data_IF_915956931548
#
_entry.id   IF_915956931548
#
_cell.length_a   1.000
_cell.length_b   1.000
_cell.length_c   1.000
_cell.angle_alpha   90.00
_cell.angle_beta   90.00
_cell.angle_gamma   90.00
#
_symmetry.space_group_name_H-M   'P 1'
#
loop_
_entity.id
_entity.type
_entity.pdbx_description
1 polymer ?
#
# COMPACT_ATOMS: atom_id res chain seq x y z
N UNK A 1 -29.23 0.36 -21.70
CA UNK A 1 -28.48 -0.11 -21.34
C UNK A 1 -28.26 1.15 -19.89
N UNK A 2 -28.71 2.59 -19.67
CA UNK A 2 -28.57 2.71 -18.43
C UNK A 2 -29.11 2.31 -17.28
N UNK A 3 -30.84 2.20 -17.77
CA UNK A 3 -31.44 1.24 -16.66
C UNK A 3 -31.06 0.48 -16.06
N UNK A 4 -30.84 -0.54 -17.21
CA UNK A 4 -29.95 -1.80 -16.84
C UNK A 4 -28.92 -1.75 -16.35
N UNK A 5 -28.12 -1.29 -16.08
CA UNK A 5 -26.74 -1.04 -15.40
C UNK A 5 -26.73 -0.64 -14.87
N UNK A 6 -28.24 0.56 -14.04
CA UNK A 6 -28.50 1.04 -12.70
C UNK A 6 -29.44 -0.16 -11.98
N UNK A 7 -30.36 -0.62 -12.33
CA UNK A 7 -30.29 -1.88 -11.66
C UNK A 7 -29.18 -2.80 -11.17
N UNK A 8 -28.93 -3.17 -11.93
CA UNK A 8 -27.79 -4.14 -11.75
C UNK A 8 -26.47 -3.71 -10.55
N UNK A 9 -26.18 -2.22 -10.64
CA UNK A 9 -25.41 -1.67 -9.57
C UNK A 9 -25.69 -1.63 -8.29
N UNK A 10 -27.03 -1.07 -8.37
CA UNK A 10 -27.45 -1.10 -7.22
C UNK A 10 -28.63 -2.14 -6.68
N UNK A 11 -28.57 -2.95 -6.89
CA UNK A 11 -29.03 -4.18 -6.75
C UNK A 11 -28.64 -4.71 -5.29
N UNK A 12 -29.61 -4.88 -4.43
CA UNK A 12 -29.25 -4.82 -2.98
C UNK A 12 -28.28 -6.30 -2.35
N UNK A 13 -28.44 -7.57 -3.41
CA UNK A 13 -27.80 -8.64 -3.25
C UNK A 13 -26.40 -9.12 -3.74
N UNK A 14 -25.88 -10.31 -3.44
CA UNK A 14 -24.76 -10.01 -4.08
C UNK A 14 -24.88 -10.78 -5.69
N UNK A 15 -24.03 -9.89 -6.71
CA UNK A 15 -24.20 -10.10 -8.52
C UNK A 15 -23.00 -11.72 -8.35
N UNK A 16 -23.77 -12.35 -8.91
CA UNK A 16 -22.52 -13.56 -9.22
C UNK A 16 -22.63 -13.86 -10.87
N UNK A 17 -21.77 -14.78 -11.04
CA UNK A 17 -21.28 -15.07 -12.72
C UNK A 17 -22.41 -15.60 -13.29
N UNK A 18 -23.84 -15.84 -12.99
CA UNK A 18 -24.75 -16.18 -14.10
C UNK A 18 -25.27 -14.84 -14.37
N UNK A 19 -25.39 -14.00 -13.33
CA UNK A 19 -25.73 -12.59 -13.47
C UNK A 19 -25.05 -11.78 -14.52
N UNK A 20 -24.21 -11.73 -13.80
CA UNK A 20 -23.11 -10.83 -14.54
C UNK A 20 -22.66 -11.49 -15.97
N UNK A 21 -22.62 -12.37 -16.57
CA UNK A 21 -22.71 -13.12 -17.83
C UNK A 21 -24.15 -13.33 -18.61
N UNK A 22 -25.26 -12.78 -17.90
CA UNK A 22 -27.09 -12.63 -18.66
C UNK A 22 -26.80 -10.70 -19.01
N UNK A 23 -26.09 -10.42 -18.30
CA UNK A 23 -25.98 -8.76 -18.11
C UNK A 23 -24.79 -8.70 -19.56
N UNK A 24 -24.11 -9.08 -19.43
CA UNK A 24 -22.91 -9.08 -20.46
C UNK A 24 -23.59 -9.84 -22.43
N UNK A 25 -24.03 -10.42 -22.10
CA UNK A 25 -24.83 -11.15 -23.31
C UNK A 25 -25.71 -9.93 -23.87
N UNK A 26 -26.59 -9.22 -22.91
CA UNK A 26 -27.20 -8.23 -23.72
C UNK A 26 -26.85 -7.53 -24.17
N UNK A 27 -25.32 -6.86 -23.11
CA UNK A 27 -24.51 -5.38 -23.30
C UNK A 27 -23.09 -5.75 -23.13
N UNK A 28 -22.54 -6.24 -24.20
CA UNK A 28 -21.43 -6.61 -24.29
C UNK A 28 -20.37 -5.68 -24.29
N UNK A 29 -19.26 -5.79 -23.39
CA UNK A 29 -18.20 -4.99 -22.45
C UNK A 29 -17.62 -3.87 -23.60
N UNK A 30 -17.15 -4.34 -25.00
CA UNK A 30 -17.16 -3.66 -25.84
C UNK A 30 -17.97 -2.08 -26.06
N UNK A 31 -18.75 -2.44 -26.37
CA UNK A 31 -20.48 -1.56 -25.87
C UNK A 31 -20.37 -0.36 -24.59
N UNK A 32 -20.24 -1.14 -23.57
CA UNK A 32 -20.17 -0.62 -22.33
C UNK A 32 -19.30 0.90 -22.70
N UNK A 33 -17.78 -0.09 -22.64
CA UNK A 33 -16.70 1.03 -22.72
C UNK A 33 -16.63 1.94 -23.93
N UNK A 34 -17.36 1.71 -24.92
CA UNK A 34 -17.75 2.32 -25.93
C UNK A 34 -18.64 3.97 -25.45
N UNK A 35 -19.15 3.53 -24.56
CA UNK A 35 -20.29 4.58 -23.92
C UNK A 35 -19.66 5.35 -22.76
N UNK A 36 -18.67 5.01 -22.33
CA UNK A 36 -18.20 5.57 -21.35
C UNK A 36 -16.96 6.70 -21.97
N UNK A 37 -16.68 6.14 -23.08
CA UNK A 37 -15.63 6.98 -23.63
C UNK A 37 -16.22 8.02 -25.11
N UNK A 38 -17.35 7.98 -24.74
CA UNK A 38 -18.12 8.73 -25.79
C UNK A 38 -18.38 10.43 -24.73
N UNK A 39 -18.56 11.35 -25.24
CA UNK A 39 -18.19 12.57 -25.19
C UNK A 39 -19.72 13.46 -24.96
N UNK A 40 -20.49 11.81 -24.88
CA UNK A 40 -22.01 13.05 -24.83
C UNK A 40 -22.62 12.58 -23.41
N UNK A 41 -22.60 14.31 -23.10
CA UNK A 41 -22.91 14.89 -21.64
C UNK A 41 -24.53 13.99 -20.93
N UNK A 42 -24.64 12.34 -20.72
CA UNK A 42 -25.70 12.20 -19.82
C UNK A 42 -25.41 11.97 -18.73
N UNK A 43 -26.75 12.55 -17.96
CA UNK A 43 -26.57 12.95 -16.95
C UNK A 43 -26.34 11.20 -15.77
N UNK A 44 -25.23 11.07 -15.33
CA UNK A 44 -25.14 9.95 -14.16
C UNK A 44 -24.81 8.91 -15.14
N UNK A 45 -24.59 8.96 -16.82
CA UNK A 45 -23.63 8.19 -17.36
C UNK A 45 -22.71 7.52 -16.83
N UNK A 46 -21.91 7.84 -16.58
CA UNK A 46 -20.44 7.42 -15.99
C UNK A 46 -20.40 6.51 -14.80
N UNK A 47 -21.25 7.20 -13.82
CA UNK A 47 -21.05 7.37 -12.47
C UNK A 47 -21.96 5.81 -12.46
N UNK A 48 -22.99 5.20 -13.26
CA UNK A 48 -23.98 4.11 -13.17
C UNK A 48 -23.06 2.74 -14.22
N UNK A 49 -22.42 3.49 -15.22
CA UNK A 49 -21.52 2.78 -15.26
C UNK A 49 -20.22 1.88 -15.29
N UNK A 50 -19.27 2.53 -14.53
CA UNK A 50 -18.50 2.83 -13.44
C UNK A 50 -19.13 1.74 -12.05
N UNK A 51 -20.31 2.09 -11.80
CA UNK A 51 -20.81 0.85 -10.94
C UNK A 51 -21.13 -0.11 -11.09
N UNK A 52 -21.83 -0.63 -11.83
CA UNK A 52 -21.78 -1.86 -12.98
C UNK A 52 -21.07 -2.54 -12.88
N UNK A 53 -19.92 -1.62 -13.58
CA UNK A 53 -18.32 -2.56 -14.48
C UNK A 53 -17.66 -3.05 -13.05
N UNK A 54 -18.23 -2.20 -11.59
CA UNK A 54 -16.96 -2.80 -10.74
C UNK A 54 -17.61 -3.87 -9.96
N UNK A 55 -18.75 -4.19 -10.22
CA UNK A 55 -19.80 -5.17 -9.83
C UNK A 55 -19.60 -6.24 -10.45
N UNK A 56 -19.36 -6.63 -11.41
CA UNK A 56 -19.26 -7.34 -12.65
C UNK A 56 -17.68 -7.30 -12.98
N UNK A 57 -16.71 -7.39 -12.40
CA UNK A 57 -15.29 -7.92 -12.11
C UNK A 57 -15.01 -8.13 -11.34
N UNK A 58 -15.80 -7.97 -10.37
CA UNK A 58 -15.62 -8.65 -9.04
C UNK A 58 -16.00 -10.20 -8.73
N UNK A 59 -17.28 -10.56 -10.03
CA UNK A 59 -17.11 -11.81 -10.11
C UNK A 59 -16.45 -12.88 -10.51
N UNK A 60 -15.91 -13.82 -10.52
CA UNK A 60 -15.22 -14.86 -11.17
C UNK A 60 -15.13 -14.68 -13.10
N UNK A 61 -16.44 -14.81 -13.44
CA UNK A 61 -16.61 -14.68 -14.74
C UNK A 61 -15.99 -13.14 -15.34
N UNK A 62 -16.63 -11.92 -14.79
CA UNK A 62 -15.98 -11.20 -14.93
C UNK A 62 -14.36 -10.71 -14.63
N UNK A 63 -13.76 -11.19 -13.86
CA UNK A 63 -12.56 -11.39 -13.92
C UNK A 63 -11.61 -11.98 -14.42
N UNK A 64 -12.42 -12.89 -15.28
CA UNK A 64 -11.78 -14.10 -16.30
C UNK A 64 -11.76 -13.40 -17.49
N UNK A 65 -12.61 -11.86 -17.64
CA UNK A 65 -12.53 -11.18 -18.81
C UNK A 65 -11.26 -10.22 -18.86
N UNK A 66 -10.85 -9.89 -18.07
CA UNK A 66 -9.76 -8.51 -17.61
C UNK A 66 -8.17 -8.76 -18.49
N UNK A 67 -7.92 -10.00 -19.01
CA UNK A 67 -6.81 -10.00 -19.50
C UNK A 67 -7.15 -9.73 -21.32
N UNK A 68 -8.27 -9.83 -21.78
CA UNK A 68 -8.87 -9.71 -22.74
C UNK A 68 -9.02 -8.25 -23.38
N UNK A 69 -9.27 -7.33 -21.72
CA UNK A 69 -9.78 -6.01 -22.17
C UNK A 69 -8.35 -5.59 -21.24
N UNK A 70 -7.53 -5.50 -20.88
CA UNK A 70 -6.26 -4.99 -20.33
C UNK A 70 -6.01 -3.32 -21.54
N UNK A 71 -6.15 -3.66 -22.66
CA UNK A 71 -5.60 -2.55 -23.15
C UNK A 71 -6.33 -1.07 -22.79
N UNK A 72 -8.17 -1.52 -22.60
CA UNK A 72 -8.74 -0.79 -22.04
C UNK A 72 -8.57 -0.04 -20.59
N UNK A 73 -7.87 -1.13 -19.73
CA UNK A 73 -7.34 -1.17 -18.50
C UNK A 73 -6.38 0.17 -18.06
N UNK A 74 -5.69 0.19 -19.25
CA UNK A 74 -4.32 1.19 -19.54
C UNK A 74 -4.60 1.92 -19.55
N UNK A 75 -5.68 2.62 -20.79
CA UNK A 75 -6.13 3.19 -21.47
C UNK A 75 -6.83 4.26 -19.86
N UNK A 76 -7.66 3.76 -19.36
CA UNK A 76 -8.54 3.72 -17.79
C UNK A 76 -7.93 4.22 -16.66
N UNK A 77 -6.70 3.77 -16.61
CA UNK A 77 -5.38 4.04 -15.62
C UNK A 77 -5.24 5.82 -15.81
N UNK A 78 -5.41 6.13 -16.85
CA UNK A 78 -4.58 7.32 -17.64
C UNK A 78 -5.81 8.53 -17.74
N UNK A 79 -7.34 7.90 -17.71
CA UNK A 79 -8.03 8.94 -17.89
C UNK A 79 -8.28 10.10 -16.90
N UNK A 80 -8.65 10.87 -17.47
CA UNK A 80 -8.98 12.22 -16.73
C UNK A 80 -10.08 12.21 -15.54
N UNK A 81 -11.18 11.59 -16.18
CA UNK A 81 -11.59 11.10 -15.19
C UNK A 81 -11.48 10.21 -13.94
N UNK A 82 -12.26 10.26 -12.31
CA UNK A 82 -10.95 9.88 -11.53
C UNK A 82 -12.34 8.88 -11.58
N UNK A 83 -13.44 8.11 -12.09
CA UNK A 83 -14.42 7.32 -11.54
C UNK A 83 -14.12 6.53 -11.93
N UNK A 84 -13.30 6.69 -13.29
CA UNK A 84 -13.17 5.81 -14.66
C UNK A 84 -11.10 5.39 -13.96
N UNK A 85 -10.49 6.05 -14.04
CA UNK A 85 -9.17 5.46 -13.13
C UNK A 85 -9.13 4.60 -11.64
N UNK A 86 -10.70 4.78 -10.90
CA UNK A 86 -10.92 4.33 -9.64
C UNK A 86 -11.33 2.86 -10.22
N UNK A 87 -11.62 2.67 -10.78
CA UNK A 87 -12.39 1.50 -11.65
C UNK A 87 -11.34 1.19 -12.42
N UNK A 88 -10.62 1.34 -13.16
CA UNK A 88 -9.12 0.78 -13.56
C UNK A 88 -8.12 0.05 -12.29
N UNK A 89 -7.73 0.58 -11.41
CA UNK A 89 -7.40 0.47 -10.38
C UNK A 89 -7.80 -1.00 -9.73
N UNK A 90 -9.16 -0.62 -9.28
CA UNK A 90 -9.99 -2.02 -8.97
C UNK A 90 -9.91 -3.01 -9.24
N UNK A 91 -9.82 -2.87 -10.82
CA UNK A 91 -10.39 -4.36 -11.49
C UNK A 91 -8.82 -4.65 -11.92
N UNK A 92 -7.86 -3.85 -11.92
CA UNK A 92 -6.41 -4.56 -11.59
C UNK A 92 -6.31 -5.27 -10.40
N UNK A 93 -6.77 -4.92 -9.57
CA UNK A 93 -6.83 -5.19 -8.35
C UNK A 93 -7.29 -6.94 -8.57
N UNK A 94 -7.65 -7.31 -9.14
CA UNK A 94 -8.22 -8.69 -9.43
C UNK A 94 -7.79 -9.42 -10.12
N UNK A 95 -6.73 -9.25 -11.39
CA UNK A 95 -5.78 -9.80 -11.86
C UNK A 95 -4.89 -10.39 -10.92
N UNK A 96 -4.79 -12.10 -11.60
CA UNK A 96 -3.57 -13.06 -11.01
C UNK A 96 -2.17 -12.16 -11.84
N UNK A 97 -1.35 -12.78 -11.35
CA UNK A 97 -0.05 -12.55 -11.91
C UNK A 97 0.39 -12.86 -12.82
N UNK A 98 0.22 -11.90 -14.12
CA UNK A 98 0.78 -12.32 -15.24
C UNK A 98 1.78 -11.22 -16.40
N UNK A 99 2.49 -11.13 -17.23
CA UNK A 99 3.44 -10.72 -17.79
C UNK A 99 2.77 -8.75 -18.33
N UNK A 100 2.04 -8.97 -18.59
CA UNK A 100 1.39 -7.16 -18.20
C UNK A 100 1.77 -6.82 -16.87
N UNK A 101 2.34 -7.14 -15.82
CA UNK A 101 2.17 -6.49 -14.56
C UNK A 101 3.34 -5.17 -14.96
N UNK A 102 4.68 -5.38 -15.29
CA UNK A 102 5.48 -4.72 -15.75
C UNK A 102 4.89 -3.57 -16.28
N UNK A 103 4.01 -3.15 -17.44
CA UNK A 103 3.24 -2.18 -17.66
C UNK A 103 2.30 -1.39 -17.14
N UNK A 104 1.53 -2.47 -16.01
CA UNK A 104 0.79 -1.51 -15.02
C UNK A 104 1.01 -1.00 -13.85
N UNK A 105 2.41 -1.35 -13.28
CA UNK A 105 2.56 -0.98 -12.38
C UNK A 105 2.77 0.26 -12.37
N UNK A 106 3.79 1.04 -13.02
CA UNK A 106 3.78 2.33 -12.85
C UNK A 106 2.67 3.26 -13.22
N UNK A 107 1.80 2.53 -14.05
CA UNK A 107 0.27 3.74 -14.14
C UNK A 107 -0.31 3.83 -12.71
N UNK A 108 0.02 2.35 -12.19
CA UNK A 108 -1.04 2.20 -10.36
C UNK A 108 0.04 3.81 -10.16
N UNK A 109 1.28 3.46 -9.84
CA UNK A 109 2.04 4.30 -8.73
C UNK A 109 1.60 5.83 -9.73
N UNK A 110 1.47 6.12 -10.93
CA UNK A 110 1.28 7.39 -11.02
C UNK A 110 -0.73 7.56 -10.47
N UNK A 111 -1.30 6.32 -11.05
CA UNK A 111 -2.43 7.26 -9.55
C UNK A 111 -2.44 6.75 -8.56
N UNK A 112 -1.62 6.28 -7.48
CA UNK A 112 -1.14 6.59 -6.20
C UNK A 112 -0.63 7.95 -6.09
N UNK A 113 0.16 8.39 -6.66
CA UNK A 113 1.01 9.68 -6.35
C UNK A 113 -0.12 11.07 -7.31
N UNK A 114 -0.41 11.12 -7.93
CA UNK A 114 -1.30 12.32 -8.77
C UNK A 114 -2.71 11.82 -8.82
N UNK A 115 -3.34 10.43 -8.27
CA UNK A 115 -4.76 10.88 -8.41
C UNK A 115 -5.12 11.85 -6.78
N UNK A 116 -6.56 11.81 -7.04
CA UNK A 116 -7.42 11.70 -6.14
C UNK A 116 -7.37 10.86 -4.91
N UNK A 117 -8.18 11.35 -3.58
CA UNK A 117 -8.37 10.37 -2.37
C UNK A 117 -8.35 8.79 -2.58
N UNK A 118 -9.51 8.97 -3.43
CA UNK A 118 -10.13 7.74 -4.08
C UNK A 118 -9.44 6.55 -5.21
N UNK A 119 -8.76 7.22 -5.94
CA UNK A 119 -7.69 6.74 -6.91
C UNK A 119 -6.65 6.29 -6.14
N UNK A 120 -5.86 6.97 -5.49
CA UNK A 120 -4.82 7.07 -4.50
C UNK A 120 -4.88 5.53 -3.96
N UNK A 121 -6.11 5.28 -2.80
CA UNK A 121 -6.60 4.19 -2.68
C UNK A 121 -6.92 3.06 -3.04
N UNK A 122 -7.37 3.19 -4.30
CA UNK A 122 -7.84 2.17 -5.32
C UNK A 122 -6.66 1.67 -5.49
N UNK A 123 -5.34 2.43 -5.88
CA UNK A 123 -4.23 1.89 -6.73
C UNK A 123 -3.52 1.26 -5.56
N UNK A 124 -3.53 1.99 -4.13
CA UNK A 124 -2.84 1.78 -3.16
C UNK A 124 -3.14 -0.05 -2.34
N UNK A 125 -4.07 -0.62 -2.97
CA UNK A 125 -4.79 -1.88 -2.55
C UNK A 125 -4.63 -2.69 -3.95
N UNK A 126 -4.70 -2.16 -4.96
CA UNK A 126 -3.96 -2.85 -5.95
C UNK A 126 -2.37 -3.27 -6.01
N UNK A 127 -1.84 -2.48 -5.95
CA UNK A 127 -0.45 -2.74 -5.53
C UNK A 127 -0.03 -3.40 -4.34
N UNK A 128 -1.04 -3.68 -3.84
CA UNK A 128 -0.43 -4.43 -2.32
C UNK A 128 -1.01 -5.78 -3.15
N UNK A 129 -2.45 -6.08 -3.51
CA UNK A 129 -2.92 -7.29 -3.87
C UNK A 129 -1.77 -7.91 -4.63
N UNK A 130 -1.15 -7.16 -5.95
CA UNK A 130 0.00 -7.72 -6.65
C UNK A 130 1.10 -8.09 -6.28
N UNK A 131 1.23 -7.43 -5.06
CA UNK A 131 2.62 -7.83 -4.46
C UNK A 131 2.65 -8.86 -3.58
N UNK A 132 1.41 -9.28 -3.04
CA UNK A 132 1.06 -10.82 -2.91
C UNK A 132 1.62 -12.00 -3.39
N UNK A 133 1.49 -11.78 -4.37
CA UNK A 133 2.03 -12.87 -5.19
C UNK A 133 3.45 -12.65 -6.13
N UNK A 134 4.34 -13.57 -6.24
CA UNK A 134 5.64 -13.74 -6.46
C UNK A 134 6.48 -12.55 -7.62
N UNK A 135 5.39 -12.59 -8.87
CA UNK A 135 6.16 -11.90 -9.90
C UNK A 135 5.63 -10.33 -9.69
N UNK A 136 4.43 -10.14 -8.56
CA UNK A 136 4.58 -8.43 -8.31
C UNK A 136 5.50 -8.17 -7.37
N UNK A 137 6.18 -9.06 -6.85
CA UNK A 137 7.44 -8.89 -5.72
C UNK A 137 8.69 -8.72 -6.94
N UNK A 138 8.89 -9.09 -8.06
CA UNK A 138 10.49 -8.65 -8.50
C UNK A 138 10.11 -7.30 -8.89
N UNK A 139 8.91 -6.55 -9.22
CA UNK A 139 8.79 -5.17 -9.37
C UNK A 139 8.96 -4.66 -8.38
N UNK A 140 10.03 -3.94 -7.48
CA UNK A 140 10.46 -3.25 -6.68
C UNK A 140 11.07 -1.80 -7.23
N UNK A 141 10.72 -0.71 -6.41
CA UNK A 141 10.58 0.59 -6.72
C UNK A 141 12.15 1.06 -6.65
N UNK A 142 12.91 1.20 -7.69
CA UNK A 142 14.05 2.33 -7.42
C UNK A 142 13.21 3.58 -8.06
N UNK A 143 13.72 4.49 -7.20
CA UNK A 143 13.68 5.70 -7.79
C UNK A 143 12.14 6.97 -7.61
N UNK A 144 10.72 6.32 -7.29
CA UNK A 144 9.67 7.37 -6.82
C UNK A 144 9.93 8.58 -6.11
N UNK A 145 10.67 8.73 -4.96
CA UNK A 145 10.49 9.61 -4.03
C UNK A 145 11.43 10.71 -4.55
N UNK A 146 11.69 11.00 -5.29
CA UNK A 146 12.60 12.37 -5.86
C UNK A 146 12.34 13.12 -6.44
N UNK A 147 11.18 12.79 -7.34
CA UNK A 147 10.61 13.47 -7.79
C UNK A 147 8.69 13.71 -7.63
N UNK A 148 8.44 13.37 -6.26
CA UNK A 148 7.00 13.76 -6.09
C UNK A 148 6.85 14.93 -5.26
N UNK A 149 5.70 15.56 -4.87
CA UNK A 149 5.25 16.11 -4.19
C UNK A 149 5.17 16.21 -3.31
N UNK A 150 4.83 16.84 -1.58
CA UNK A 150 4.88 16.32 -0.59
C UNK A 150 3.61 14.80 -0.37
N UNK A 151 2.97 15.61 -0.96
CA UNK A 151 1.41 14.30 -0.59
C UNK A 151 2.04 13.14 -1.66
N UNK A 152 2.55 13.21 -2.57
CA UNK A 152 2.98 12.04 -3.30
C UNK A 152 4.32 10.84 -2.60
N UNK A 153 5.01 11.80 -1.89
CA UNK A 153 5.91 11.27 -1.14
C UNK A 153 5.42 10.69 0.28
N UNK A 154 4.23 11.39 0.66
CA UNK A 154 3.62 10.21 2.17
C UNK A 154 2.98 9.51 1.35
N UNK A 155 2.36 9.10 0.22
CA UNK A 155 1.59 8.38 0.02
C UNK A 155 2.82 6.76 -0.75
N UNK A 156 3.33 6.85 -1.43
CA UNK A 156 4.79 6.08 -1.48
C UNK A 156 5.30 5.80 -0.03
N UNK A 157 5.62 6.69 0.90
CA UNK A 157 6.18 6.16 2.53
C UNK A 157 4.69 5.54 2.83
N UNK A 158 3.33 5.68 2.39
CA UNK A 158 2.47 4.52 3.10
C UNK A 158 2.14 3.31 2.52
N UNK A 159 2.40 3.40 1.33
CA UNK A 159 2.39 1.98 0.38
C UNK A 159 3.85 1.05 1.01
N UNK A 160 4.74 1.63 0.83
CA UNK A 160 5.88 1.31 1.68
C UNK A 160 5.59 0.21 2.96
N UNK A 161 4.66 1.04 3.62
CA UNK A 161 4.26 0.74 5.35
C UNK A 161 3.36 -0.67 5.23
N UNK A 162 2.31 -0.14 4.05
CA UNK A 162 1.85 -1.38 3.84
C UNK A 162 1.97 -2.47 3.25
N UNK A 163 2.79 -2.72 2.79
CA UNK A 163 3.50 -4.16 1.90
C UNK A 163 4.45 -4.41 2.80
N UNK A 164 5.03 -3.88 4.00
CA UNK A 164 5.51 -4.63 5.19
C UNK A 164 4.63 -5.08 5.89
N UNK A 165 3.27 -5.24 5.42
CA UNK A 165 2.08 -5.50 6.61
C UNK A 165 1.51 -7.12 5.45
N UNK A 166 2.02 -6.99 4.38
CA UNK A 166 1.67 -8.61 3.82
C UNK A 166 2.56 -9.79 4.15
N UNK A 167 4.05 -10.19 4.22
CA UNK A 167 4.72 -10.86 4.90
C UNK A 167 6.05 -10.61 5.34
N UNK A 168 6.83 -11.89 5.98
CA UNK A 168 8.22 -11.60 6.52
C UNK A 168 8.95 -11.84 5.32
N UNK A 169 8.75 -12.11 3.81
CA UNK A 169 9.44 -12.49 3.03
C UNK A 169 9.04 -11.09 1.89
N UNK A 170 7.99 -10.63 2.06
CA UNK A 170 7.82 -8.97 1.32
C UNK A 170 8.49 -7.85 2.16
N UNK A 171 8.63 -8.06 3.29
CA UNK A 171 9.46 -7.64 4.39
C UNK A 171 10.95 -7.09 3.78
N UNK A 172 11.56 -8.66 4.05
CA UNK A 172 13.04 -8.42 3.80
C UNK A 172 13.62 -7.87 2.39
N UNK A 173 12.36 -8.02 1.27
CA UNK A 173 12.62 -7.37 0.08
C UNK A 173 12.75 -5.79 -0.32
N UNK A 174 11.85 -5.63 0.88
CA UNK A 174 11.55 -4.19 0.73
C UNK A 174 12.67 -3.54 1.38
N UNK A 175 13.52 -4.14 2.48
CA UNK A 175 14.74 -3.98 3.43
C UNK A 175 15.98 -3.80 2.56
N UNK A 176 15.82 -5.15 1.68
CA UNK A 176 17.42 -5.67 1.04
C UNK A 176 17.06 -3.97 -0.52
N UNK A 177 16.17 -3.84 -0.53
CA UNK A 177 15.64 -2.39 -1.47
C UNK A 177 15.81 -1.29 -0.95
N UNK A 178 16.58 -1.43 0.22
CA UNK A 178 16.88 -0.01 0.57
C UNK A 178 15.59 0.93 1.05
N UNK A 179 14.21 1.15 0.40
CA UNK A 179 13.03 1.74 0.93
C UNK A 179 13.17 2.26 2.16
N UNK A 180 13.24 1.31 3.31
CA UNK A 180 13.38 2.45 4.64
C UNK A 180 14.05 3.20 4.95
N UNK A 181 15.41 3.50 3.97
CA UNK A 181 16.02 4.92 4.12
C UNK A 181 15.03 6.07 3.42
N UNK A 182 13.93 5.80 2.45
CA UNK A 182 12.88 7.15 2.92
C UNK A 182 12.57 7.62 3.55
N UNK A 183 11.79 6.58 4.51
CA UNK A 183 11.27 7.05 5.65
C UNK A 183 12.38 8.12 6.84
N UNK A 184 13.89 7.34 6.77
CA UNK A 184 14.97 7.72 7.41
C UNK A 184 15.31 9.12 7.18
N UNK A 185 14.93 9.67 5.66
CA UNK A 185 15.36 10.95 4.76
C UNK A 185 14.30 12.16 5.65
N UNK A 186 13.10 11.71 5.35
CA UNK A 186 12.13 11.83 5.68
C UNK A 186 12.13 12.88 7.26
N UNK A 187 12.26 11.91 8.09
CA UNK A 187 12.13 11.94 9.16
C UNK A 187 13.53 12.68 9.75
N UNK A 188 14.52 12.77 9.51
CA UNK A 188 15.67 13.38 8.99
C UNK A 188 15.91 15.04 8.36
N UNK A 189 14.60 15.21 7.96
CA UNK A 189 14.55 16.90 6.78
C UNK A 189 13.97 17.36 8.11
N UNK A 190 14.80 18.29 8.74
CA UNK A 190 14.25 19.64 10.04
C UNK A 190 13.49 20.65 9.23
N UNK A 191 13.09 20.76 7.75
CA UNK A 191 12.42 22.10 7.56
C UNK A 191 11.26 21.67 7.10
N UNK A 192 10.72 20.72 7.05
CA UNK A 192 9.30 20.29 7.25
C UNK A 192 8.91 19.62 8.01
N UNK A 193 8.35 20.42 9.20
CA UNK A 193 7.54 19.94 10.35
C UNK A 193 6.32 18.96 10.08
N UNK A 194 5.66 19.41 9.33
CA UNK A 194 4.35 18.32 9.07
C UNK A 194 4.69 17.40 8.15
N UNK A 195 5.42 17.08 7.21
CA UNK A 195 5.96 16.65 6.74
C UNK A 195 6.65 15.28 7.82
N UNK A 196 7.69 15.55 8.46
CA UNK A 196 8.23 15.06 9.61
C UNK A 196 7.27 14.14 10.41
N UNK A 197 6.15 15.16 10.89
CA UNK A 197 4.97 14.35 11.94
C UNK A 197 4.39 13.63 11.15
N UNK A 198 3.90 13.35 9.86
CA UNK A 198 3.27 12.64 8.69
C UNK A 198 4.07 11.82 8.65
N UNK A 199 5.16 11.34 8.86
CA UNK A 199 5.65 10.65 8.75
C UNK A 199 6.02 9.73 10.27
N UNK A 200 6.23 10.10 11.19
CA UNK A 200 6.34 9.58 12.13
C UNK A 200 5.30 8.75 12.60
N UNK A 201 4.11 9.28 12.21
CA UNK A 201 2.90 8.71 12.30
C UNK A 201 2.89 7.25 11.07
N UNK A 202 3.19 7.04 10.06
CA UNK A 202 3.28 6.02 9.64
C UNK A 202 4.53 4.84 9.83
N UNK A 203 5.70 5.63 10.81
CA UNK A 203 6.77 4.84 11.62
C UNK A 203 5.91 4.77 12.50
N UNK A 204 4.85 4.77 13.38
CA UNK A 204 4.12 4.25 14.49
C UNK A 204 3.49 3.39 14.03
N UNK A 205 2.68 3.42 12.93
CA UNK A 205 2.41 2.29 11.94
C UNK A 205 2.81 1.11 12.57
N UNK A 206 4.34 1.58 11.49
CA UNK A 206 5.26 0.46 10.80
C UNK A 206 5.44 -0.58 12.11
N UNK A 207 5.96 0.17 13.78
CA UNK A 207 6.28 -0.16 14.20
C UNK A 207 5.28 -1.56 15.07
N UNK A 208 4.28 -1.26 14.77
CA UNK A 208 3.38 -2.40 15.05
C UNK A 208 3.36 -3.65 14.36
N UNK A 209 3.94 -3.48 13.24
CA UNK A 209 3.55 -4.38 11.75
C UNK A 209 4.54 -5.59 12.25
N UNK A 210 4.16 -6.62 12.77
CA UNK A 210 5.30 -7.92 12.77
C UNK A 210 5.94 -8.04 12.23
N UNK A 211 6.11 -8.05 10.99
CA UNK A 211 6.79 -8.11 9.78
C UNK A 211 8.09 -7.61 10.09
N UNK A 212 7.77 -6.18 10.47
CA UNK A 212 8.59 -5.08 10.15
C UNK A 212 9.39 -4.59 11.34
N UNK A 213 9.47 -5.12 12.39
CA UNK A 213 10.27 -4.89 13.16
C UNK A 213 11.42 -5.34 13.42
N UNK A 214 11.87 -6.14 13.15
CA UNK A 214 13.47 -7.09 12.86
C UNK A 214 13.95 -6.25 11.76
N UNK A 215 13.27 -5.54 11.19
CA UNK A 215 13.66 -4.47 10.16
C UNK A 215 14.77 -3.11 10.57
N UNK A 216 13.30 -3.03 10.99
CA UNK A 216 13.32 -1.34 11.96
C UNK A 216 14.54 -1.36 12.80
N UNK A 217 15.28 -2.48 13.56
CA UNK A 217 16.08 -1.97 14.58
C UNK A 217 17.54 -1.81 13.90
N UNK A 218 17.46 -2.90 12.23
CA UNK A 218 18.48 -2.83 11.84
C UNK A 218 18.85 -1.74 10.84
N UNK A 219 18.13 -0.62 10.92
CA UNK A 219 18.22 0.84 10.49
C UNK A 219 18.96 1.59 11.41
N UNK A 220 18.90 2.84 10.81
CA UNK A 220 19.30 4.26 12.04
C UNK A 220 18.43 4.84 12.51
N UNK A 221 17.39 4.48 12.26
CA UNK A 221 16.18 4.97 12.78
C UNK A 221 15.85 4.85 14.36
N UNK A 222 15.97 4.30 15.08
CA UNK A 222 16.74 4.17 16.62
C UNK A 222 17.38 5.35 16.86
N UNK A 223 18.46 5.95 16.35
CA UNK A 223 19.04 6.71 16.56
C UNK A 223 18.44 7.96 16.25
N UNK A 224 18.22 8.37 15.37
CA UNK A 224 17.15 9.46 14.63
C UNK A 224 16.50 9.82 15.50
N UNK A 225 15.38 9.17 15.85
CA UNK A 225 14.21 9.03 17.33
C UNK A 225 14.91 9.72 18.64
N UNK A 226 16.11 8.67 18.89
CA UNK A 226 17.04 9.48 20.16
C UNK A 226 17.19 10.75 19.86
N UNK A 227 17.83 10.82 18.94
CA UNK A 227 18.63 12.50 18.74
C UNK A 227 17.61 13.50 18.51
N UNK A 228 15.81 13.08 18.28
CA UNK A 228 15.21 13.79 18.36
C UNK A 228 14.51 13.80 19.54
N UNK A 229 14.71 13.16 20.50
CA UNK A 229 13.93 13.39 21.93
C UNK A 229 14.60 14.14 22.83
N UNK A 230 16.13 13.65 22.39
CA UNK A 230 16.90 14.56 23.30
C UNK A 230 17.50 16.05 22.80
N UNK A 231 16.71 16.45 21.57
CA UNK A 231 16.81 17.59 21.25
C UNK A 231 15.77 18.56 21.99
N UNK A 232 16.40 19.27 22.62
CA UNK A 232 15.29 20.48 23.43
C UNK A 232 14.67 21.38 22.49
N UNK A 233 15.36 21.90 21.23
CA UNK A 233 14.89 22.84 20.18
C UNK A 233 13.62 22.35 19.51
N UNK A 234 13.83 20.92 19.43
CA UNK A 234 12.58 20.51 18.56
C UNK A 234 10.97 20.41 19.18
N UNK A 235 10.02 20.62 18.53
CA UNK A 235 8.57 20.87 18.96
C UNK A 235 8.12 19.91 19.89
N UNK A 236 7.66 19.97 21.07
CA UNK A 236 6.90 18.89 21.84
C UNK A 236 6.49 17.72 21.42
N UNK A 237 5.90 18.09 20.13
CA UNK A 237 4.72 16.84 19.52
C UNK A 237 5.35 15.97 18.56
N UNK A 238 6.75 16.59 17.95
CA UNK A 238 7.57 15.52 17.49
C UNK A 238 8.37 15.03 17.88
N UNK A 239 8.73 15.00 19.30
CA UNK A 239 9.60 14.80 20.50
C UNK A 239 8.96 13.56 21.13
N UNK A 240 7.22 13.92 21.71
CA UNK A 240 6.69 12.89 21.92
C UNK A 240 6.10 11.69 21.43
N UNK A 241 5.77 11.95 19.54
CA UNK A 241 5.82 10.65 18.80
C UNK A 241 7.17 10.25 18.97
N UNK A 242 8.51 11.19 18.41
CA UNK A 242 9.26 10.04 18.46
C UNK A 242 9.56 8.66 19.85
N UNK A 243 9.38 9.41 21.21
CA UNK A 243 9.23 8.38 22.57
C UNK A 243 8.17 7.41 22.09
N UNK A 244 7.25 7.58 21.77
CA UNK A 244 5.77 6.28 21.79
C UNK A 244 6.62 5.49 20.34
N UNK A 245 7.33 6.05 19.46
CA UNK A 245 8.09 5.10 18.51
C UNK A 245 8.38 4.27 19.01
N UNK A 246 9.68 4.82 19.75
CA UNK A 246 10.97 4.30 19.94
C UNK A 246 10.42 3.44 21.44
N UNK A 247 9.54 3.66 22.13
CA UNK A 247 8.80 2.58 22.89
C UNK A 247 8.20 1.43 22.47
N UNK A 248 7.28 1.52 21.46
CA UNK A 248 7.07 0.13 20.84
C UNK A 248 8.20 -0.50 19.94
N UNK A 249 9.27 0.11 19.97
CA UNK A 249 10.68 -0.65 18.69
C UNK A 249 10.86 -1.60 20.01
N UNK A 250 11.47 -0.76 21.07
CA UNK A 250 12.17 -1.26 22.34
C UNK A 250 11.12 -2.51 22.82
N UNK A 251 9.65 -2.43 23.13
CA UNK A 251 8.84 -3.49 23.30
C UNK A 251 9.03 -4.70 23.19
N UNK A 252 9.71 -4.83 21.59
CA UNK A 252 9.70 -6.08 21.06
C UNK A 252 11.08 -6.76 21.39
N UNK A 253 11.85 -5.48 22.07
CA UNK A 253 13.17 -6.55 22.21
C UNK A 253 13.22 -7.50 23.82
N UNK A 254 12.12 -6.97 24.15
CA UNK A 254 11.42 -7.85 25.54
C UNK A 254 11.56 -8.95 25.30
N UNK A 255 10.98 -9.69 24.22
CA UNK A 255 10.82 -11.20 24.59
C UNK A 255 12.36 -11.21 24.20
N UNK A 256 13.64 -11.07 23.67
CA UNK A 256 15.11 -10.86 23.60
C UNK A 256 15.81 -11.26 25.05
N UNK A 257 14.83 -10.00 25.66
CA UNK A 257 15.66 -9.69 27.26
C UNK A 257 15.06 -11.02 27.78
N UNK A 258 14.16 -11.75 28.09
CA UNK A 258 13.53 -12.61 28.58
C UNK A 258 13.67 -13.94 28.31
N UNK A 259 14.66 -14.41 26.85
CA UNK A 259 15.09 -15.01 26.41
C UNK A 259 16.57 -15.61 26.83
N UNK A 260 17.28 -14.10 27.05
CA UNK A 260 18.23 -14.20 27.63
C UNK A 260 18.43 -14.11 29.52
N UNK A 261 17.38 -13.69 30.18
CA UNK A 261 17.13 -13.88 31.53
C UNK A 261 16.87 -15.75 31.58
N UNK A 262 15.69 -16.35 30.75
CA UNK A 262 15.25 -17.75 31.13
C UNK A 262 17.14 -18.80 30.31
N UNK A 263 18.38 -17.87 29.96
CA UNK A 263 19.43 -18.60 30.53
C UNK A 263 20.52 -19.18 31.76
N UNK A 264 19.89 -17.79 32.55
CA UNK A 264 20.40 -17.84 33.69
C UNK A 264 20.50 -18.84 34.53
N UNK A 265 19.63 -20.26 34.63
CA UNK A 265 19.66 -21.30 34.52
C UNK A 265 20.11 -22.10 34.45
N UNK A 266 20.87 -21.94 33.39
CA UNK A 266 21.88 -23.16 32.49
C UNK A 266 23.41 -22.76 32.63
N UNK A 267 24.40 -23.88 33.15
CA UNK A 267 25.18 -23.90 33.78
C UNK A 267 26.43 -23.64 32.49
N UNK A 268 26.08 -23.86 31.31
CA UNK A 268 27.12 -23.60 30.57
C UNK A 268 26.92 -21.86 29.94
N UNK A 269 25.82 -21.84 29.86
CA UNK A 269 25.23 -20.06 29.22
C UNK A 269 24.83 -18.94 29.83
N UNK A 270 25.06 -19.57 31.67
CA UNK A 270 25.10 -18.47 32.65
C UNK A 270 25.89 -17.10 32.88
N UNK A 271 27.26 -17.81 32.13
CA UNK A 271 28.26 -16.33 32.22
C UNK A 271 27.64 -14.99 31.33
N UNK A 272 27.46 -16.07 30.17
CA UNK A 272 27.15 -15.15 28.78
C UNK A 272 26.02 -14.65 28.81
N UNK A 273 25.07 -15.29 29.99
CA UNK A 273 23.48 -14.60 29.46
C UNK A 273 23.80 -13.21 30.59
N UNK A 274 24.63 -13.54 32.07
CA UNK A 274 24.73 -12.19 32.61
C UNK A 274 25.74 -11.31 32.06
N UNK A 275 26.35 -11.81 30.98
CA UNK A 275 27.66 -10.23 30.90
C UNK A 275 26.10 -9.38 29.67
N UNK A 276 26.04 -10.22 28.38
CA UNK A 276 24.55 -9.55 27.82
C UNK A 276 23.92 -8.72 28.84
N UNK A 277 23.10 -9.07 29.53
CA UNK A 277 22.51 -8.47 30.51
C UNK A 277 23.09 -7.23 30.96
N UNK A 278 24.18 -7.58 31.64
CA UNK A 278 25.47 -6.41 32.04
C UNK A 278 25.19 -5.38 31.16
N UNK A 279 25.56 -5.51 29.64
CA UNK A 279 25.38 -4.73 28.38
C UNK A 279 24.43 -3.74 28.17
N UNK A 280 23.45 -4.34 28.55
CA UNK A 280 21.91 -4.23 28.55
C UNK A 280 21.71 -2.83 29.75
N UNK A 281 22.29 -3.07 30.54
CA UNK A 281 21.57 -2.26 31.83
C UNK A 281 20.71 -2.75 32.76
#
# INVERSE_FOLDING_TARGET
LLDAASEFAYYPGVQNDASAKDFLDRFPLPAIISALQSKVDVPSLESTLVACLERIFRTKYGTSLIPQYMPFIQVGLRADSHLIRCLACKTVSYLLADAQLVIVYPLLLDCLINGNEQVAAASMDAIKNLASFPEGMDIIFPNLAASCSSLGRIRVLALIVKLFSISTSVASIIYNSNLLSLLEAEVSNRNDMLMTLSVLELLYELAEIPHATQFLLRTTLLQILTSMISDTSMESILRSRAIMISGRLLSKVKSAVSAIDGRLQDTDECESALEALGQIG
#
